data_IF_631463061919
#
_entry.id   IF_631463061919
#
_cell.length_a   1.000
_cell.length_b   1.000
_cell.length_c   1.000
_cell.angle_alpha   90.00
_cell.angle_beta   90.00
_cell.angle_gamma   90.00
#
_symmetry.space_group_name_H-M   'P 1'
#
loop_
_entity.id
_entity.type
_entity.pdbx_description
1 polymer ?
#
# COMPACT_ATOMS: atom_id res chain seq x y z
N UNK A 1 -13.28 -29.05 -33.84
CA UNK A 1 -11.88 -28.49 -34.70
C UNK A 1 -11.02 -28.30 -33.64
N UNK A 2 -9.80 -28.62 -33.44
CA UNK A 2 -8.66 -28.28 -32.56
C UNK A 2 -8.06 -27.25 -33.19
N UNK A 3 -8.09 -26.18 -33.16
CA UNK A 3 -7.32 -24.86 -34.00
C UNK A 3 -5.68 -24.99 -33.65
N UNK A 4 -4.69 -25.49 -34.23
CA UNK A 4 -3.15 -25.60 -34.19
C UNK A 4 -2.36 -24.40 -33.64
N UNK A 5 -1.60 -23.96 -32.73
CA UNK A 5 -1.10 -22.69 -32.39
C UNK A 5 0.21 -22.70 -33.57
N UNK A 6 0.02 -21.46 -34.32
CA UNK A 6 0.38 -20.95 -35.29
C UNK A 6 2.27 -20.74 -35.14
N UNK A 7 2.88 -21.49 -35.67
CA UNK A 7 3.88 -21.30 -35.08
C UNK A 7 4.83 -19.98 -35.83
N UNK A 8 5.48 -19.07 -35.04
CA UNK A 8 5.67 -17.92 -35.04
C UNK A 8 6.93 -18.12 -36.60
N UNK A 9 6.72 -17.36 -37.53
CA UNK A 9 7.97 -17.63 -38.53
C UNK A 9 9.12 -16.36 -37.92
N UNK A 10 10.12 -17.04 -38.38
CA UNK A 10 11.19 -16.10 -37.90
C UNK A 10 11.47 -14.83 -39.01
N UNK A 11 11.22 -13.57 -37.89
CA UNK A 11 10.61 -12.50 -39.23
C UNK A 11 12.49 -11.93 -39.50
N UNK A 12 12.13 -11.35 -40.95
CA UNK A 12 13.56 -10.62 -41.45
C UNK A 12 14.20 -10.01 -40.76
N UNK A 13 15.66 -9.93 -41.15
CA UNK A 13 16.26 -8.58 -39.98
C UNK A 13 15.64 -7.25 -41.22
N UNK A 14 15.15 -6.48 -40.58
CA UNK A 14 14.99 -5.04 -40.71
C UNK A 14 16.20 -3.88 -40.97
N UNK A 15 16.75 -3.89 -41.93
CA UNK A 15 18.14 -3.27 -42.52
C UNK A 15 17.80 -1.41 -41.69
N UNK A 16 17.07 -1.22 -41.95
CA UNK A 16 16.37 0.51 -41.19
C UNK A 16 15.86 0.67 -39.84
N UNK A 17 16.34 -0.21 -38.81
CA UNK A 17 15.41 0.30 -37.77
C UNK A 17 16.71 0.99 -36.77
N UNK A 18 15.55 2.02 -36.42
CA UNK A 18 16.15 2.97 -35.66
C UNK A 18 16.70 1.98 -34.29
N UNK A 19 17.33 3.41 -33.60
CA UNK A 19 18.05 2.25 -31.95
C UNK A 19 17.19 2.20 -30.73
N UNK A 20 15.61 3.01 -30.84
CA UNK A 20 14.61 2.99 -29.87
C UNK A 20 13.89 1.75 -30.31
N UNK A 21 13.52 1.23 -31.93
CA UNK A 21 12.61 0.65 -31.87
C UNK A 21 13.45 -1.02 -31.45
N UNK A 22 15.25 -1.05 -31.81
CA UNK A 22 15.63 -2.22 -31.44
C UNK A 22 15.66 -2.02 -30.13
N UNK A 23 15.37 -1.58 -28.90
CA UNK A 23 15.37 -1.49 -27.81
C UNK A 23 14.02 -1.92 -27.17
N UNK A 24 13.08 -1.71 -27.77
CA UNK A 24 11.40 -1.56 -27.35
C UNK A 24 11.55 -3.40 -28.00
N UNK A 25 12.19 -3.73 -29.02
CA UNK A 25 11.86 -5.17 -29.67
C UNK A 25 12.07 -6.06 -28.68
N UNK A 26 13.39 -5.76 -28.16
CA UNK A 26 14.54 -6.38 -27.33
C UNK A 26 13.46 -6.54 -25.52
N UNK A 27 13.22 -5.13 -25.28
CA UNK A 27 11.84 -5.54 -24.08
C UNK A 27 10.81 -6.32 -24.35
N UNK A 28 10.03 -5.88 -25.46
CA UNK A 28 9.13 -6.85 -25.72
C UNK A 28 9.24 -8.42 -25.90
N UNK A 29 10.78 -8.70 -26.40
CA UNK A 29 11.03 -10.27 -26.28
C UNK A 29 11.33 -10.82 -25.10
N UNK A 30 12.00 -9.92 -23.89
CA UNK A 30 11.59 -10.13 -22.64
C UNK A 30 10.88 -10.32 -21.72
N UNK A 31 9.54 -9.51 -22.04
CA UNK A 31 8.29 -9.14 -21.43
C UNK A 31 7.56 -10.86 -21.89
N UNK A 32 7.79 -10.57 -23.18
CA UNK A 32 7.19 -12.31 -23.94
C UNK A 32 7.83 -13.24 -23.17
N UNK A 33 9.04 -13.25 -22.98
CA UNK A 33 9.34 -14.72 -22.11
C UNK A 33 9.10 -14.79 -20.75
N UNK A 34 9.27 -13.73 -20.19
CA UNK A 34 8.52 -13.87 -18.64
C UNK A 34 7.02 -14.32 -18.73
N UNK A 35 6.10 -13.65 -19.67
CA UNK A 35 5.00 -13.58 -19.68
C UNK A 35 4.72 -15.20 -20.18
N UNK A 36 5.27 -15.83 -20.40
CA UNK A 36 5.62 -17.22 -21.26
C UNK A 36 5.62 -17.99 -19.70
N UNK A 37 4.34 -18.55 -19.42
CA UNK A 37 4.04 -19.67 -18.31
C UNK A 37 5.05 -20.94 -18.86
N UNK A 38 6.78 -20.52 -17.89
CA UNK A 38 7.56 -21.30 -18.01
C UNK A 38 7.56 -22.29 -17.58
N UNK A 39 6.49 -23.80 -17.40
CA UNK A 39 6.76 -25.03 -16.36
C UNK A 39 8.18 -25.23 -17.47
N UNK A 40 9.20 -24.81 -17.18
CA UNK A 40 10.38 -25.30 -17.59
C UNK A 40 10.30 -26.68 -16.46
N UNK A 41 10.79 -27.97 -17.26
CA UNK A 41 10.75 -29.36 -16.99
C UNK A 41 11.98 -29.44 -16.60
N UNK A 42 12.73 -28.34 -16.90
CA UNK A 42 14.37 -28.36 -16.64
C UNK A 42 14.97 -28.47 -14.82
N UNK A 43 13.31 -27.84 -14.05
CA UNK A 43 13.65 -28.36 -12.83
C UNK A 43 13.45 -29.92 -12.50
N UNK A 44 13.52 -30.73 -13.12
CA UNK A 44 13.56 -32.25 -12.54
C UNK A 44 12.88 -32.07 -10.70
N UNK A 45 11.55 -32.23 -10.88
CA UNK A 45 11.43 -32.63 -10.03
C UNK A 45 11.53 -34.01 -9.60
N UNK A 46 12.30 -34.43 -8.32
CA UNK A 46 13.09 -35.45 -8.10
C UNK A 46 12.37 -36.47 -8.47
N UNK A 47 12.00 -37.46 -10.15
CA UNK A 47 12.12 -38.69 -9.82
C UNK A 47 13.09 -39.39 -9.27
N UNK A 48 12.33 -40.20 -7.99
CA UNK A 48 12.95 -41.04 -7.41
C UNK A 48 13.85 -42.20 -7.91
N UNK A 49 15.15 -42.14 -8.26
CA UNK A 49 16.18 -43.25 -7.99
C UNK A 49 17.17 -42.74 -7.53
N UNK A 50 17.68 -43.08 -6.63
CA UNK A 50 19.26 -43.40 -6.26
C UNK A 50 19.71 -42.26 -5.89
N UNK A 51 19.91 -41.38 -5.20
CA UNK A 51 21.09 -40.48 -4.52
C UNK A 51 22.30 -40.44 -4.86
N UNK A 52 22.92 -40.34 -6.24
CA UNK A 52 24.44 -40.64 -5.85
C UNK A 52 24.98 -39.35 -5.00
N UNK A 53 26.26 -40.23 -4.31
CA UNK A 53 26.41 -39.43 -3.16
C UNK A 53 27.86 -38.69 -2.90
N UNK A 54 27.34 -38.32 -4.24
CA UNK A 54 28.88 -37.27 -4.57
C UNK A 54 27.98 -35.86 -5.32
N UNK A 55 28.40 -34.60 -5.38
CA UNK A 55 28.10 -33.30 -6.03
C UNK A 55 28.13 -33.28 -7.18
N UNK A 56 27.42 -33.10 -7.97
CA UNK A 56 27.96 -32.61 -9.31
C UNK A 56 29.42 -32.43 -9.89
N UNK A 57 29.66 -31.11 -8.89
CA UNK A 57 31.65 -30.71 -9.38
C UNK A 57 32.27 -31.59 -8.71
N UNK A 58 31.99 -32.54 -7.74
CA UNK A 58 33.12 -33.73 -7.14
C UNK A 58 33.07 -34.54 -7.76
N UNK A 59 31.97 -35.07 -8.90
CA UNK A 59 31.56 -36.46 -9.90
C UNK A 59 32.49 -35.65 -11.40
N UNK A 60 32.73 -34.32 -11.71
CA UNK A 60 33.76 -33.91 -12.80
C UNK A 60 35.13 -34.10 -12.00
N UNK A 61 35.12 -33.26 -11.06
CA UNK A 61 36.60 -33.42 -10.81
C UNK A 61 36.88 -34.78 -10.59
N UNK A 62 36.45 -36.02 -10.06
CA UNK A 62 36.67 -37.52 -10.49
C UNK A 62 36.69 -37.74 -11.71
N UNK A 63 35.82 -37.24 -12.68
CA UNK A 63 35.87 -37.94 -13.79
C UNK A 63 37.07 -37.11 -14.98
N UNK A 64 37.43 -36.29 -14.22
CA UNK A 64 38.82 -35.58 -14.68
C UNK A 64 40.33 -35.89 -14.14
N UNK A 65 40.06 -36.75 -12.86
CA UNK A 65 41.08 -37.61 -12.57
C UNK A 65 41.30 -39.26 -12.57
N UNK A 66 40.13 -39.58 -13.56
CA UNK A 66 39.85 -41.13 -13.84
C UNK A 66 39.45 -41.61 -12.33
N UNK A 67 39.19 -41.20 -11.47
CA UNK A 67 38.95 -41.77 -9.92
C UNK A 67 37.48 -42.60 -9.82
N UNK A 68 36.92 -42.87 -11.00
CA UNK A 68 35.45 -42.96 -10.29
C UNK A 68 35.38 -44.29 -10.38
N UNK A 69 34.73 -44.55 -9.09
CA UNK A 69 34.67 -46.31 -9.03
C UNK A 69 33.69 -47.30 -9.73
N UNK A 70 34.19 -48.15 -10.52
CA UNK A 70 33.64 -48.81 -11.19
C UNK A 70 32.74 -50.20 -10.14
N UNK A 71 31.12 -50.15 -10.12
CA UNK A 71 30.70 -50.83 -8.94
C UNK A 71 29.38 -51.30 -9.94
N UNK A 72 29.80 -52.20 -10.99
CA UNK A 72 28.73 -52.74 -11.81
C UNK A 72 27.61 -53.16 -11.52
N UNK A 73 26.18 -53.07 -12.04
CA UNK A 73 25.59 -54.17 -12.08
C UNK A 73 24.62 -55.20 -11.47
N UNK A 74 23.77 -55.10 -11.03
CA UNK A 74 22.59 -56.24 -11.18
C UNK A 74 21.83 -56.57 -10.47
N UNK A 75 20.37 -56.17 -9.94
CA UNK A 75 19.50 -56.98 -9.71
C UNK A 75 18.19 -56.91 -8.90
N UNK A 76 17.07 -57.10 -9.71
CA UNK A 76 15.68 -57.05 -9.28
C UNK A 76 15.48 -56.54 -7.40
N UNK A 77 13.75 -55.83 -7.66
CA UNK A 77 13.33 -56.01 -6.38
C UNK A 77 12.55 -56.70 -5.04
N UNK A 78 11.50 -56.72 -4.64
CA UNK A 78 11.08 -55.33 -4.17
C UNK A 78 10.84 -55.01 -2.37
N UNK A 79 9.93 -53.88 -2.40
CA UNK A 79 9.51 -53.48 -1.25
C UNK A 79 9.25 -54.05 -0.05
N UNK A 80 9.23 -53.46 1.35
CA UNK A 80 8.59 -52.68 1.69
C UNK A 80 8.69 -51.60 2.81
N UNK A 81 8.40 -50.36 2.39
CA UNK A 81 7.07 -49.56 3.38
C UNK A 81 7.76 -49.49 4.98
N UNK A 82 8.01 -48.16 5.64
CA UNK A 82 7.72 -47.51 7.05
C UNK A 82 8.11 -46.14 7.34
N UNK A 83 7.31 -44.98 7.47
CA UNK A 83 7.52 -44.26 8.98
C UNK A 83 8.75 -43.06 8.83
N UNK A 84 7.19 -42.22 8.97
CA UNK A 84 7.69 -40.47 9.39
C UNK A 84 8.35 -39.98 10.05
N UNK A 85 8.92 -39.01 10.18
CA UNK A 85 9.86 -38.24 11.27
C UNK A 85 10.01 -38.11 12.61
N UNK A 86 11.06 -37.01 13.27
CA UNK A 86 10.48 -36.59 13.85
C UNK A 86 11.69 -35.05 13.35
N UNK A 87 10.96 -34.21 13.72
CA UNK A 87 11.56 -32.56 14.03
C UNK A 87 13.05 -32.53 14.32
N UNK A 88 13.32 -31.12 13.79
CA UNK A 88 14.52 -30.38 14.52
C UNK A 88 13.98 -29.16 14.70
N UNK A 89 13.13 -28.62 15.58
CA UNK A 89 13.30 -27.46 16.03
C UNK A 89 15.52 -27.13 16.81
N UNK A 90 15.78 -26.08 16.52
CA UNK A 90 16.38 -25.24 17.21
C UNK A 90 16.73 -24.28 16.46
N UNK A 91 16.06 -22.70 16.88
CA UNK A 91 15.96 -21.23 16.77
C UNK A 91 18.00 -21.16 17.36
N UNK A 92 18.89 -20.39 16.26
CA UNK A 92 19.93 -19.51 17.24
C UNK A 92 19.63 -18.48 16.21
N UNK A 93 19.51 -17.27 17.30
CA UNK A 93 19.64 -15.65 17.09
C UNK A 93 21.12 -15.70 17.19
N UNK A 94 21.71 -14.82 16.42
CA UNK A 94 22.67 -13.83 16.54
C UNK A 94 22.60 -12.56 16.17
N UNK A 95 22.86 -11.48 17.40
CA UNK A 95 22.49 -10.01 17.62
C UNK A 95 23.88 -9.55 16.92
N UNK A 96 23.53 -7.81 16.73
CA UNK A 96 25.04 -7.53 16.14
C UNK A 96 25.72 -6.68 17.04
N UNK A 97 27.08 -6.58 17.01
CA UNK A 97 27.52 -5.66 17.71
C UNK A 97 27.65 -4.28 17.06
N UNK A 98 28.28 -2.99 18.19
CA UNK A 98 27.72 -2.17 18.36
C UNK A 98 28.88 -1.31 17.79
N UNK A 99 28.66 0.11 17.12
CA UNK A 99 29.59 0.96 16.89
C UNK A 99 31.06 1.67 17.87
N UNK A 100 32.02 1.70 17.56
CA UNK A 100 32.92 2.72 18.18
C UNK A 100 33.58 4.00 17.39
N UNK A 101 33.31 4.76 17.96
CA UNK A 101 33.60 6.00 16.70
C UNK A 101 35.17 6.39 17.12
N UNK A 102 36.08 7.11 16.19
CA UNK A 102 37.09 7.58 16.45
C UNK A 102 37.35 9.07 15.45
N UNK A 103 37.19 10.15 16.41
CA UNK A 103 37.21 11.41 15.96
C UNK A 103 38.73 11.69 14.88
N UNK A 104 38.96 12.76 14.02
CA UNK A 104 40.19 13.11 13.40
C UNK A 104 40.72 14.62 14.20
N UNK A 105 42.22 14.65 14.23
CA UNK A 105 43.25 15.92 14.79
C UNK A 105 43.71 16.12 13.27
N UNK A 106 44.46 17.42 13.32
CA UNK A 106 44.52 18.32 12.02
C UNK A 106 46.12 18.29 11.70
N UNK A 107 46.40 18.96 10.29
CA UNK A 107 47.27 18.77 9.48
C UNK A 107 47.77 20.25 10.25
N UNK A 108 49.02 20.04 10.64
CA UNK A 108 50.29 21.09 10.37
C UNK A 108 51.14 21.54 9.32
N UNK A 109 51.50 22.40 8.83
CA UNK A 109 52.32 22.55 7.15
C UNK A 109 53.85 23.05 8.18
N UNK A 110 55.22 22.76 7.00
CA UNK A 110 56.14 23.63 7.21
C UNK A 110 57.39 22.68 6.09
N UNK A 111 57.94 22.94 5.33
CA UNK A 111 58.28 24.07 4.66
C UNK A 111 59.40 24.01 3.64
N UNK A 112 59.63 24.78 2.48
CA UNK A 112 60.76 24.18 1.34
C UNK A 112 61.98 24.58 1.69
N UNK A 113 62.92 24.03 0.62
CA UNK A 113 63.95 23.99 0.40
C UNK A 113 65.50 24.19 1.16
N UNK A 114 66.60 23.68 0.64
CA UNK A 114 67.39 24.23 -0.98
C UNK A 114 68.04 23.13 -1.40
N UNK A 115 68.06 23.32 -2.90
CA UNK A 115 69.18 22.39 -3.86
C UNK A 115 70.57 23.47 -4.12
N UNK A 116 71.67 22.17 -3.62
CA UNK A 116 73.16 23.69 -4.15
C UNK A 116 73.06 23.34 -5.82
N UNK A 117 74.07 24.51 -6.20
CA UNK A 117 74.10 24.91 -7.41
C UNK A 117 75.43 24.19 -8.06
N UNK A 118 75.45 24.52 -9.68
CA UNK A 118 76.37 24.81 -10.29
C UNK A 118 77.98 25.46 -10.11
N UNK A 119 78.98 24.98 -10.02
CA UNK A 119 79.90 25.05 -11.54
C UNK A 119 80.99 24.93 -11.10
N UNK A 120 82.63 25.01 -11.74
CA UNK A 120 82.90 24.32 -12.95
C UNK A 120 84.54 24.07 -12.64
N UNK A 121 85.32 23.34 -13.51
CA UNK A 121 86.52 23.59 -14.18
C UNK A 121 86.93 22.34 -14.65
N UNK A 122 87.58 22.49 -16.25
CA UNK A 122 88.98 23.02 -16.53
C UNK A 122 89.94 21.28 -16.67
N UNK A 123 89.93 20.11 -17.70
CA UNK A 123 91.56 20.75 -18.37
C UNK A 123 92.30 19.98 -17.68
N UNK A 124 93.39 18.66 -18.17
CA UNK A 124 94.24 18.99 -19.25
C UNK A 124 94.62 17.44 -20.35
N UNK A 125 94.55 17.61 -21.04
CA UNK A 125 95.59 16.94 -22.68
C UNK A 125 96.98 16.49 -21.59
N UNK A 126 97.77 15.30 -22.49
CA UNK A 126 98.86 15.52 -22.51
C UNK A 126 99.27 15.03 -23.60
N UNK A 127 100.25 15.41 -24.17
CA UNK A 127 101.06 15.14 -25.51
C UNK A 127 102.35 14.02 -25.27
N UNK A 128 102.79 13.03 -25.61
CA UNK A 128 104.05 12.20 -25.77
C UNK A 128 104.78 12.61 -27.00
N UNK A 129 106.06 12.88 -27.05
CA UNK A 129 107.03 13.38 -27.84
C UNK A 129 107.82 11.36 -28.28
N UNK A 130 108.47 10.90 -29.23
CA UNK A 130 109.75 10.08 -29.81
C UNK A 130 111.04 10.53 -29.34
N UNK A 131 111.84 9.81 -28.61
CA UNK A 131 113.04 9.33 -29.26
C UNK A 131 113.74 8.25 -28.35
N UNK A 132 114.24 7.59 -29.36
CA UNK A 132 115.63 6.47 -29.09
C UNK A 132 116.67 6.26 -27.86
N UNK A 133 116.90 5.19 -27.66
CA UNK A 133 117.57 4.42 -26.74
C UNK A 133 118.80 4.83 -25.83
N UNK A 134 120.11 4.18 -25.22
CA UNK A 134 119.89 2.38 -25.00
C UNK A 134 120.12 2.30 -23.59
N UNK A 135 120.23 0.63 -23.36
CA UNK A 135 121.23 0.38 -22.07
C UNK A 135 122.57 0.46 -22.27
N UNK A 136 123.57 0.25 -20.70
CA UNK A 136 123.28 -0.32 -19.78
C UNK A 136 123.86 -0.57 -18.60
N UNK A 137 123.79 -1.32 -17.35
CA UNK A 137 124.69 -1.58 -16.42
C UNK A 137 124.50 -1.42 -15.16
N UNK A 138 124.31 -2.11 -14.07
CA UNK A 138 124.98 -2.63 -12.83
C UNK A 138 124.45 -1.63 -11.79
N UNK A 139 123.57 -1.85 -10.80
CA UNK A 139 124.13 -2.16 -9.29
C UNK A 139 123.18 -2.48 -8.05
N UNK A 140 122.80 -3.33 -8.15
CA UNK A 140 121.27 -3.34 -7.45
C UNK A 140 120.70 -4.86 -7.06
N UNK A 141 121.71 -6.23 -6.51
CA UNK A 141 121.31 -7.28 -6.30
C UNK A 141 120.00 -7.24 -4.74
N UNK A 142 120.62 -6.02 -3.64
CA UNK A 142 119.52 -5.55 -2.91
C UNK A 142 119.00 -4.48 -3.11
N UNK A 143 118.71 -3.85 -4.75
CA UNK A 143 117.97 -2.65 -4.74
C UNK A 143 116.77 -3.14 -5.73
N UNK A 144 116.89 -4.81 -6.18
CA UNK A 144 115.87 -4.94 -7.13
C UNK A 144 114.53 -5.65 -6.09
N UNK A 145 114.92 -6.11 -5.23
CA UNK A 145 113.70 -6.55 -4.16
C UNK A 145 112.82 -4.76 -3.76
N UNK A 146 113.43 -3.99 -3.24
CA UNK A 146 113.10 -2.94 -2.97
C UNK A 146 112.30 -1.78 -4.46
N UNK A 147 113.37 -1.78 -5.37
CA UNK A 147 112.79 -1.42 -6.59
C UNK A 147 111.02 -2.26 -6.84
N UNK A 148 110.88 -3.28 -6.76
CA UNK A 148 109.30 -4.01 -7.26
C UNK A 148 108.77 -3.73 -6.05
N UNK A 149 109.07 -3.74 -4.68
CA UNK A 149 107.93 -3.70 -4.07
C UNK A 149 107.95 -2.01 -3.92
N UNK A 150 108.76 -0.97 -4.39
CA UNK A 150 108.20 0.56 -4.84
C UNK A 150 107.58 0.50 -5.76
N UNK A 151 107.47 -0.05 -6.94
CA UNK A 151 106.25 -0.14 -8.70
C UNK A 151 105.39 -1.41 -7.61
N UNK A 152 104.94 -1.84 -6.56
CA UNK A 152 104.06 -2.48 -6.48
C UNK A 152 103.43 -2.13 -5.28
N UNK A 153 103.44 -1.18 -4.43
CA UNK A 153 103.15 -0.18 -3.65
C UNK A 153 101.77 0.82 -4.39
N UNK A 154 101.75 1.26 -4.84
CA UNK A 154 101.09 2.37 -5.09
C UNK A 154 99.89 1.29 -6.19
N UNK A 155 100.23 -0.01 -6.97
CA UNK A 155 98.92 -0.42 -7.54
C UNK A 155 98.37 -0.92 -6.44
N UNK A 156 99.12 -1.81 -4.92
CA UNK A 156 98.08 -1.96 -3.86
C UNK A 156 97.49 -1.19 -3.09
N UNK A 157 97.97 0.34 -2.88
CA UNK A 157 97.09 1.27 -2.58
C UNK A 157 96.03 1.51 -3.22
N UNK A 158 96.14 1.76 -5.19
CA UNK A 158 94.97 1.48 -5.98
C UNK A 158 93.92 0.39 -5.71
N UNK A 159 94.33 -1.06 -5.49
CA UNK A 159 93.56 -1.63 -5.52
C UNK A 159 92.76 -1.57 -3.95
N UNK A 160 92.89 -1.17 -2.71
CA UNK A 160 92.70 -0.94 -1.85
C UNK A 160 91.41 0.18 -1.52
N UNK A 161 91.85 1.13 -2.34
CA UNK A 161 91.33 2.77 -2.46
C UNK A 161 89.62 1.91 -3.58
N UNK A 162 90.02 1.16 -4.93
CA UNK A 162 88.83 0.94 -5.59
C UNK A 162 87.60 -0.28 -4.48
N UNK A 163 88.21 -1.16 -3.61
CA UNK A 163 87.47 -1.92 -2.73
C UNK A 163 86.70 -0.96 -1.97
N UNK A 164 87.30 -0.04 -1.16
CA UNK A 164 87.00 0.34 0.08
C UNK A 164 85.86 1.77 -0.96
N UNK A 165 86.04 2.23 -2.47
CA UNK A 165 84.68 2.52 -3.01
C UNK A 165 83.52 1.69 -3.23
N UNK A 166 84.27 0.60 -3.42
CA UNK A 166 82.71 -1.17 -4.21
C UNK A 166 82.12 -0.80 -2.63
N UNK A 167 82.71 -1.06 -1.63
CA UNK A 167 81.89 -1.48 -0.50
C UNK A 167 81.08 -0.13 -0.15
N UNK A 168 81.43 1.29 -0.08
CA UNK A 168 80.24 2.18 -0.04
C UNK A 168 79.31 2.31 -0.93
N UNK A 169 79.66 1.82 -2.52
CA UNK A 169 78.75 2.23 -3.75
C UNK A 169 77.51 0.65 -3.22
N UNK A 170 78.21 -0.26 -2.74
CA UNK A 170 77.07 -1.18 -2.53
C UNK A 170 76.15 -0.94 -1.15
N UNK A 171 76.53 -0.33 0.23
CA UNK A 171 76.16 0.13 1.10
C UNK A 171 74.82 1.02 0.88
N UNK A 172 75.32 1.99 -0.47
CA UNK A 172 74.48 3.09 -1.27
C UNK A 172 73.28 2.32 -1.87
N UNK A 173 73.89 1.33 -2.69
CA UNK A 173 72.42 0.65 -3.42
C UNK A 173 71.90 -0.26 -2.82
N UNK A 174 72.37 -0.59 -1.55
CA UNK A 174 71.27 -1.75 -0.71
C UNK A 174 70.49 -0.53 -0.25
N UNK A 175 70.59 0.43 0.92
CA UNK A 175 70.08 1.48 1.08
C UNK A 175 68.78 1.69 0.17
N UNK A 176 69.07 2.29 -0.98
CA UNK A 176 68.39 2.74 -2.07
C UNK A 176 67.64 1.46 -2.38
N UNK A 177 68.15 0.15 -2.47
CA UNK A 177 67.10 -0.85 -2.83
C UNK A 177 65.78 -0.71 -1.77
N UNK A 178 66.52 -1.07 -0.16
CA UNK A 178 65.59 -0.76 0.33
C UNK A 178 64.50 0.03 0.47
N UNK A 179 65.03 1.28 0.54
CA UNK A 179 64.22 2.56 0.19
C UNK A 179 63.12 2.10 -1.26
N UNK A 180 63.83 1.88 -2.35
CA UNK A 180 63.21 1.42 -3.22
C UNK A 180 61.60 0.56 -2.95
N UNK A 181 62.23 -0.76 -2.34
CA UNK A 181 61.13 -1.58 -1.64
C UNK A 181 59.78 -0.94 -1.05
N UNK A 182 60.30 -0.39 0.00
CA UNK A 182 59.36 0.39 0.65
C UNK A 182 58.52 1.20 0.05
N UNK A 183 59.14 1.92 -0.86
CA UNK A 183 58.03 2.48 -1.77
C UNK A 183 57.21 1.74 -2.58
N UNK A 184 57.23 0.89 -2.93
CA UNK A 184 56.76 0.33 -3.96
C UNK A 184 55.28 -0.44 -2.96
N UNK A 185 55.85 -0.98 -2.15
CA UNK A 185 55.15 -1.71 -0.89
C UNK A 185 53.95 -1.09 -0.86
N UNK A 186 54.51 0.41 -0.32
CA UNK A 186 53.42 1.76 0.08
C UNK A 186 52.57 1.79 -1.30
N UNK A 187 52.85 2.01 -2.49
CA UNK A 187 52.26 2.39 -3.43
C UNK A 187 51.40 1.17 -3.51
N UNK A 188 51.70 0.05 -3.60
CA UNK A 188 50.64 -0.92 -4.37
C UNK A 188 49.38 -1.48 -2.91
N UNK A 189 49.94 -0.75 -1.89
CA UNK A 189 48.90 -1.27 -0.72
C UNK A 189 47.56 0.18 -0.81
N UNK A 190 48.82 1.53 -1.12
CA UNK A 190 47.25 2.69 -1.49
C UNK A 190 46.54 2.48 -2.54
N UNK A 191 47.29 2.18 -3.97
CA UNK A 191 46.53 0.98 -4.85
C UNK A 191 44.90 0.48 -4.65
N UNK A 192 45.58 -0.63 -3.81
CA UNK A 192 44.70 -1.50 -3.22
C UNK A 192 43.93 -0.78 -2.56
N UNK A 193 43.56 0.20 -1.85
CA UNK A 193 42.86 0.98 -0.60
C UNK A 193 42.00 1.88 -1.65
N UNK A 194 42.33 2.75 -2.59
CA UNK A 194 41.49 3.72 -3.75
C UNK A 194 40.56 2.46 -4.42
N UNK A 195 41.27 1.47 -4.63
CA UNK A 195 40.32 0.61 -5.46
C UNK A 195 39.26 0.08 -4.85
N UNK A 196 39.69 -0.43 -3.70
CA UNK A 196 38.27 -0.62 -2.87
C UNK A 196 37.62 0.02 -2.35
N UNK A 197 37.83 1.82 -2.31
CA UNK A 197 36.90 3.19 -2.19
C UNK A 197 36.44 3.40 -3.07
N UNK A 198 36.67 3.25 -4.28
CA UNK A 198 36.37 3.34 -5.64
C UNK A 198 35.15 2.34 -5.96
N UNK A 199 35.26 0.86 -5.11
CA UNK A 199 34.20 -0.09 -5.84
C UNK A 199 32.69 0.31 -4.94
N UNK A 200 33.07 0.75 -3.34
CA UNK A 200 32.29 0.92 -2.51
C UNK A 200 31.52 2.11 -3.14
N UNK A 201 31.96 3.42 -3.53
CA UNK A 201 31.33 4.36 -3.97
C UNK A 201 30.83 4.62 -5.37
N UNK A 202 31.31 3.41 -6.61
CA UNK A 202 30.20 3.03 -7.62
C UNK A 202 28.51 2.08 -7.07
N UNK A 203 29.29 0.99 -5.98
CA UNK A 203 28.20 0.25 -5.62
C UNK A 203 27.07 1.47 -4.81
N UNK A 204 27.66 2.60 -3.57
CA UNK A 204 26.65 3.60 -3.58
C UNK A 204 25.75 4.42 -4.36
N UNK A 205 26.38 4.30 -5.74
CA UNK A 205 26.21 5.48 -6.77
C UNK A 205 25.05 4.14 -7.21
N UNK A 206 24.91 3.22 -7.45
CA UNK A 206 24.46 1.93 -8.20
C UNK A 206 23.14 2.20 -7.29
N UNK A 207 23.34 2.54 -6.17
CA UNK A 207 22.18 1.91 -5.18
C UNK A 207 21.29 3.37 -5.45
N UNK A 208 22.22 4.46 -4.95
CA UNK A 208 21.01 6.14 -4.99
C UNK A 208 20.42 5.96 -6.65
N UNK A 209 21.09 5.63 -7.22
CA UNK A 209 20.65 5.83 -8.45
C UNK A 209 19.20 4.57 -8.74
N UNK A 210 19.09 3.62 -9.13
CA UNK A 210 18.28 2.41 -8.19
C UNK A 210 16.73 2.97 -7.59
N UNK A 211 17.29 3.67 -6.53
CA UNK A 211 16.47 4.64 -5.78
C UNK A 211 15.36 5.84 -6.59
N UNK A 212 16.51 6.32 -6.70
CA UNK A 212 16.05 7.36 -8.07
C UNK A 212 15.05 6.88 -9.14
N UNK A 213 15.72 5.71 -9.50
CA UNK A 213 14.91 5.33 -10.57
C UNK A 213 13.70 4.85 -10.52
N UNK A 214 13.72 3.57 -8.85
CA UNK A 214 12.30 3.28 -8.55
C UNK A 214 11.22 4.68 -8.05
N UNK A 215 11.38 5.27 -7.39
CA UNK A 215 10.85 6.30 -7.49
C UNK A 215 10.91 7.22 -8.99
N UNK A 216 10.87 6.78 -10.08
CA UNK A 216 10.83 7.69 -11.50
C UNK A 216 9.51 8.95 -10.97
N UNK A 217 9.92 10.18 -11.64
CA UNK A 217 8.72 10.58 -11.42
C UNK A 217 7.20 10.38 -12.20
N UNK A 218 7.31 9.88 -13.17
CA UNK A 218 5.78 8.97 -13.31
C UNK A 218 5.18 8.19 -12.56
N UNK A 219 6.16 7.27 -11.18
CA UNK A 219 5.58 6.21 -10.28
C UNK A 219 4.70 7.45 -9.40
N UNK A 220 5.52 8.68 -9.15
CA UNK A 220 4.83 9.52 -8.05
C UNK A 220 3.65 10.26 -8.76
N UNK A 221 3.97 10.72 -9.83
CA UNK A 221 2.91 11.38 -10.72
C UNK A 221 1.92 10.53 -10.62
N UNK A 222 1.73 9.08 -11.26
CA UNK A 222 0.97 7.96 -10.84
C UNK A 222 0.24 8.40 -9.49
N UNK A 223 0.40 7.91 -8.25
CA UNK A 223 0.37 8.29 -6.63
C UNK A 223 -0.43 9.79 -7.00
N UNK A 224 -0.28 10.28 -7.26
CA UNK A 224 -0.96 11.66 -7.39
C UNK A 224 -1.63 11.98 -8.07
N UNK A 225 -2.27 11.36 -9.46
CA UNK A 225 -3.50 11.21 -9.93
C UNK A 225 -4.34 10.28 -9.23
N UNK A 226 -4.46 9.06 -9.03
CA UNK A 226 -4.86 8.08 -8.24
C UNK A 226 -5.32 8.80 -6.79
N UNK A 227 -4.53 9.74 -6.02
CA UNK A 227 -5.11 10.12 -5.24
C UNK A 227 -6.33 11.18 -5.28
N UNK A 228 -5.86 12.33 -6.26
CA UNK A 228 -6.57 13.15 -6.56
C UNK A 228 -8.14 12.47 -7.12
N UNK A 229 -8.35 11.46 -7.96
CA UNK A 229 -9.39 10.89 -8.86
C UNK A 229 -10.17 9.97 -7.21
N UNK A 230 -9.44 9.79 -6.69
CA UNK A 230 -10.41 9.07 -5.10
C UNK A 230 -10.61 10.19 -4.77
N UNK A 231 -10.28 11.44 -4.40
CA UNK A 231 -10.93 12.75 -3.34
C UNK A 231 -11.81 13.18 -4.07
N UNK A 232 -12.03 13.14 -5.58
CA UNK A 232 -12.95 13.99 -6.54
C UNK A 232 -14.03 12.64 -6.63
N UNK A 233 -13.86 11.37 -6.44
CA UNK A 233 -14.83 10.69 -6.53
C UNK A 233 -15.51 10.55 -5.05
N UNK A 234 -14.93 10.68 -3.41
CA UNK A 234 -15.26 10.71 -2.33
C UNK A 234 -16.18 12.53 -2.24
N UNK A 235 -16.18 13.75 -3.21
CA UNK A 235 -16.67 14.37 -3.38
C UNK A 235 -17.71 14.89 -3.94
N UNK A 236 -17.89 13.64 -4.63
CA UNK A 236 -18.48 13.30 -5.99
C UNK A 236 -19.96 13.09 -4.88
N UNK A 237 -19.54 11.51 -4.63
CA UNK A 237 -20.41 11.06 -3.52
C UNK A 237 -21.13 11.68 -2.56
N UNK A 238 -20.58 12.68 -2.02
CA UNK A 238 -20.95 13.62 -0.74
C UNK A 238 -21.77 14.41 -1.07
N UNK A 239 -22.16 15.14 -2.03
CA UNK A 239 -22.27 15.81 -2.86
C UNK A 239 -23.88 15.21 -3.40
N UNK A 240 -23.99 13.96 -3.98
CA UNK A 240 -24.78 13.21 -4.65
C UNK A 240 -25.82 12.82 -3.04
N UNK A 241 -25.41 12.32 -2.19
CA UNK A 241 -25.86 11.88 -1.20
C UNK A 241 -26.41 13.13 -0.36
N UNK A 242 -26.05 14.56 -0.29
CA UNK A 242 -26.65 15.55 0.00
C UNK A 242 -27.66 15.77 -0.45
N UNK A 243 -27.69 15.97 -1.94
CA UNK A 243 -28.39 16.13 -3.10
C UNK A 243 -30.01 15.30 -2.84
N UNK A 244 -29.59 14.17 -3.04
CA UNK A 244 -31.09 13.30 -2.67
C UNK A 244 -31.16 13.49 -1.16
N UNK A 245 -30.90 13.63 -0.14
CA UNK A 245 -31.32 13.96 1.19
C UNK A 245 -31.95 14.90 0.76
N UNK A 246 -31.71 16.21 0.33
CA UNK A 246 -33.10 17.47 0.39
C UNK A 246 -33.55 17.15 -0.76
N UNK A 247 -33.67 16.41 -1.74
CA UNK A 247 -35.01 16.09 -2.49
C UNK A 247 -36.28 14.92 -1.37
N UNK A 248 -35.46 13.99 -0.65
CA UNK A 248 -36.23 13.44 -0.02
C UNK A 248 -36.81 13.98 1.28
N UNK A 249 -36.24 14.67 1.63
CA UNK A 249 -36.38 15.83 2.85
C UNK A 249 -38.21 16.84 2.35
N UNK A 250 -37.59 17.29 0.86
CA UNK A 250 -38.94 18.39 0.08
C UNK A 250 -39.74 17.54 -0.30
N UNK A 251 -39.80 16.57 -0.56
CA UNK A 251 -40.79 15.10 -0.71
C UNK A 251 -41.66 14.63 0.38
N UNK A 252 -40.36 14.72 1.31
CA UNK A 252 -41.52 14.77 2.86
C UNK A 252 -42.53 15.56 3.53
N UNK A 253 -42.01 16.67 3.39
CA UNK A 253 -42.50 17.86 3.88
C UNK A 253 -43.73 18.52 2.76
N UNK A 254 -43.69 18.31 1.51
CA UNK A 254 -44.62 18.35 0.65
C UNK A 254 -45.70 17.32 1.15
N UNK A 255 -45.50 15.99 1.38
CA UNK A 255 -46.52 15.26 2.17
C UNK A 255 -47.23 15.44 3.20
N UNK A 256 -46.28 16.70 3.90
CA UNK A 256 -46.92 16.45 5.41
C UNK A 256 -47.97 17.52 5.44
N UNK A 257 -47.80 18.56 4.20
CA UNK A 257 -48.27 19.70 3.81
C UNK A 257 -49.96 19.19 3.26
N UNK A 258 -49.77 18.14 2.28
CA UNK A 258 -50.89 17.68 1.90
C UNK A 258 -51.76 17.32 3.18
N UNK A 259 -51.09 16.09 3.92
CA UNK A 259 -51.97 15.91 4.87
C UNK A 259 -52.07 16.45 5.89
N UNK A 260 -52.05 17.92 6.37
CA UNK A 260 -52.02 18.91 7.25
C UNK A 260 -53.43 19.52 6.46
N UNK A 261 -53.58 19.78 5.38
CA UNK A 261 -54.23 20.35 4.30
C UNK A 261 -56.01 19.42 4.60
N UNK A 262 -55.49 18.13 4.42
CA UNK A 262 -56.55 17.45 4.23
C UNK A 262 -57.35 16.99 5.81
N UNK A 263 -56.07 16.99 7.07
CA UNK A 263 -56.58 16.77 8.32
C UNK A 263 -57.49 18.26 8.38
N UNK A 264 -57.19 19.79 8.31
CA UNK A 264 -58.14 20.72 8.09
C UNK A 264 -58.97 20.34 7.34
N UNK A 265 -59.37 20.00 6.43
CA UNK A 265 -60.91 19.51 5.37
C UNK A 265 -61.77 18.83 6.59
N UNK A 266 -60.93 17.50 7.19
CA UNK A 266 -62.01 16.74 7.48
C UNK A 266 -62.51 17.16 8.98
N UNK A 267 -61.49 18.21 9.77
CA UNK A 267 -62.00 18.91 10.87
C UNK A 267 -63.56 20.07 10.17
N UNK A 268 -63.28 20.61 9.47
CA UNK A 268 -64.39 21.46 9.17
C UNK A 268 -65.27 20.99 8.90
N UNK A 269 -65.51 19.72 8.46
CA UNK A 269 -66.63 18.52 7.87
C UNK A 269 -67.17 17.76 9.03
N UNK A 270 -66.34 17.16 10.09
CA UNK A 270 -66.45 17.32 11.66
C UNK A 270 -66.86 18.45 12.63
N UNK A 271 -66.79 19.59 12.36
CA UNK A 271 -67.54 20.50 12.77
C UNK A 271 -69.11 21.00 12.56
N UNK A 272 -68.84 20.88 10.57
CA UNK A 272 -70.01 21.07 10.19
C UNK A 272 -71.02 20.27 10.76
N UNK A 273 -70.71 18.59 10.59
CA UNK A 273 -71.74 17.53 10.95
C UNK A 273 -72.21 17.58 12.15
N UNK A 274 -71.12 17.96 13.42
CA UNK A 274 -71.62 18.47 14.87
C UNK A 274 -72.64 19.49 15.03
N UNK A 275 -72.66 20.69 14.32
CA UNK A 275 -73.57 21.70 14.06
C UNK A 275 -74.58 21.06 13.33
N UNK A 276 -74.93 20.11 12.60
CA UNK A 276 -75.96 19.70 12.20
C UNK A 276 -76.57 18.80 12.99
N UNK A 277 -76.26 17.36 13.36
CA UNK A 277 -76.42 16.63 14.57
C UNK A 277 -77.23 17.74 16.16
N UNK A 278 -76.59 18.96 16.09
CA UNK A 278 -76.99 19.44 17.19
C UNK A 278 -78.17 20.31 17.02
N UNK A 279 -78.36 20.92 15.92
CA UNK A 279 -79.85 21.27 15.20
C UNK A 279 -80.95 20.39 14.92
N UNK A 280 -80.54 19.35 14.32
CA UNK A 280 -81.24 17.82 14.45
C UNK A 280 -81.81 17.76 15.57
N UNK A 281 -81.00 17.54 16.59
CA UNK A 281 -81.39 17.15 18.04
C UNK A 281 -82.13 18.02 18.91
N UNK A 282 -82.05 19.19 18.45
CA UNK A 282 -82.76 20.88 19.23
C UNK A 282 -84.18 20.09 18.84
N UNK A 283 -84.34 19.96 17.12
CA UNK A 283 -85.73 20.15 16.78
C UNK A 283 -86.10 18.75 16.97
N UNK A 284 -85.57 17.68 16.99
CA UNK A 284 -86.27 16.62 17.82
C UNK A 284 -86.45 17.15 19.19
N UNK A 285 -86.10 17.20 20.16
CA UNK A 285 -86.97 17.40 21.54
C UNK A 285 -87.81 18.41 21.58
N UNK A 286 -87.92 19.42 20.24
CA UNK A 286 -89.21 20.33 19.82
C UNK A 286 -90.14 20.17 19.66
N UNK A 287 -90.08 19.17 18.69
CA UNK A 287 -91.04 17.56 17.86
C UNK A 287 -91.80 17.06 19.64
N UNK A 288 -90.69 16.28 20.05
CA UNK A 288 -91.64 15.18 21.69
C UNK A 288 -91.99 16.12 22.47
N UNK A 289 -91.72 17.84 22.83
CA UNK A 289 -92.32 18.54 23.67
C UNK A 289 -93.45 19.18 23.13
N UNK A 290 -94.02 19.19 21.86
CA UNK A 290 -95.22 19.89 21.01
C UNK A 290 -96.31 18.29 21.28
N UNK A 291 -95.35 17.39 21.04
CA UNK A 291 -95.90 16.01 20.95
C UNK A 291 -96.70 15.55 22.69
N UNK A 292 -95.84 15.95 23.16
CA UNK A 292 -96.30 15.81 24.94
C UNK A 292 -97.27 16.57 25.17
N UNK A 293 -97.33 17.81 24.90
CA UNK A 293 -98.35 18.99 24.93
C UNK A 293 -99.95 18.49 24.48
N UNK A 294 -99.67 17.78 22.94
CA UNK A 294 -100.75 17.04 22.61
C UNK A 294 -101.48 16.28 22.97
N UNK A 295 -100.64 15.28 23.53
CA UNK A 295 -101.68 14.70 24.18
C UNK A 295 -101.75 14.73 25.41
N UNK A 296 -100.54 15.56 26.47
CA UNK A 296 -101.93 15.93 27.44
C UNK A 296 -102.99 17.01 27.13
N UNK A 297 -103.04 17.55 26.05
CA UNK A 297 -104.17 18.20 25.87
C UNK A 297 -105.56 17.10 25.46
N UNK A 298 -105.19 16.04 24.80
CA UNK A 298 -105.96 15.04 24.46
C UNK A 298 -106.15 14.25 25.62
N UNK A 299 -105.60 14.01 26.67
CA UNK A 299 -105.71 13.53 27.87
C UNK A 299 -106.70 14.41 28.64
N UNK A 300 -106.77 15.61 28.46
CA UNK A 300 -107.37 16.65 29.21
C UNK A 300 -108.82 17.06 28.51
N UNK A 301 -109.06 16.92 27.70
CA UNK A 301 -110.34 16.57 26.35
C UNK A 301 -110.90 14.85 27.26
N UNK A 302 -110.50 13.92 27.08
CA UNK A 302 -110.92 12.95 26.89
C UNK A 302 -111.16 12.76 28.72
N UNK A 303 -110.76 13.49 29.46
CA UNK A 303 -111.27 13.73 30.76
C UNK A 303 -112.26 14.73 31.07
N UNK A 304 -112.46 15.60 30.09
CA UNK A 304 -113.77 16.32 29.76
C UNK A 304 -114.91 15.55 29.72
N UNK A 305 -114.57 15.11 28.63
CA UNK A 305 -115.92 14.01 27.79
C UNK A 305 -116.27 12.32 29.16
N UNK A 306 -115.19 12.17 29.90
CA UNK A 306 -115.31 11.23 30.99
C UNK A 306 -116.67 12.06 32.18
N UNK A 307 -116.49 13.29 32.75
CA UNK A 307 -117.15 14.62 33.28
C UNK A 307 -118.02 14.27 32.89
N UNK A 308 -118.70 14.64 31.43
CA UNK A 308 -119.57 14.68 30.80
C UNK A 308 -120.77 13.53 30.84
N UNK A 309 -119.88 12.43 30.88
CA UNK A 309 -120.04 11.12 30.31
C UNK A 309 -120.81 10.58 31.38
N UNK A 310 -119.97 10.91 32.67
CA UNK A 310 -121.12 11.05 34.12
C UNK A 310 -122.22 11.73 34.10
N UNK A 311 -123.38 10.43 34.62
CA UNK A 311 -124.69 10.72 34.88
C UNK A 311 -125.09 12.19 34.56
N UNK A 312 -125.25 12.93 34.17
CA UNK A 312 -125.87 13.93 33.41
C UNK A 312 -127.09 13.37 32.84
N UNK A 313 -127.41 12.28 32.15
CA UNK A 313 -128.47 11.54 32.05
C UNK A 313 -129.16 10.83 33.62
N UNK A 314 -128.75 10.09 34.45
CA UNK A 314 -129.29 10.19 35.39
C UNK A 314 -130.20 11.67 36.71
N UNK A 315 -129.60 12.44 36.08
CA UNK A 315 -130.16 13.60 36.74
C UNK A 315 -131.16 14.48 36.19
N UNK A 316 -131.48 14.23 34.44
CA UNK A 316 -132.58 14.30 33.76
C UNK A 316 -133.29 13.32 33.73
N UNK A 317 -133.17 12.22 33.99
CA UNK A 317 -134.21 11.02 34.16
C UNK A 317 -134.92 10.97 35.49
N UNK A 318 -133.96 11.59 36.98
CA UNK A 318 -134.46 12.13 37.70
C UNK A 318 -135.46 13.25 37.62
N UNK A 319 -135.29 14.43 37.32
CA UNK A 319 -135.94 15.12 36.97
C UNK A 319 -137.36 15.03 35.84
N UNK A 320 -136.76 14.29 34.85
CA UNK A 320 -138.53 13.59 34.62
C UNK A 320 -139.32 12.95 35.20
N UNK A 321 -138.64 12.10 35.70
CA UNK A 321 -139.71 10.85 36.70
C UNK A 321 -140.02 12.56 37.88
N UNK A 322 -139.48 13.45 38.14
CA UNK A 322 -140.20 13.96 39.36
C UNK A 322 -141.20 14.81 39.02
N UNK A 323 -141.30 15.27 37.63
CA UNK A 323 -142.03 16.34 37.13
C UNK A 323 -142.91 16.17 36.20
N UNK A 324 -142.65 14.82 35.15
CA UNK A 324 -143.40 14.38 34.42
C UNK A 324 -145.47 14.27 35.17
N UNK A 325 -145.06 13.61 36.55
CA UNK A 325 -146.51 13.27 37.20
C UNK A 325 -147.37 14.19 37.91
N UNK A 326 -146.36 15.57 38.07
CA UNK A 326 -146.93 16.75 38.32
C UNK A 326 -147.94 17.66 37.31
N UNK A 327 -147.02 17.73 36.13
CA UNK A 327 -148.20 18.10 35.02
C UNK A 327 -148.78 17.34 34.59
N UNK A 328 -148.71 16.09 34.81
CA UNK A 328 -150.00 15.10 34.13
C UNK A 328 -151.18 15.25 35.20
N UNK A 329 -150.75 15.97 36.65
CA UNK A 329 -152.03 16.43 37.63
C UNK A 329 -152.48 17.81 37.35
N UNK A 330 -151.66 18.66 36.96
CA UNK A 330 -151.96 19.58 36.59
C UNK A 330 -152.94 19.74 35.56
N UNK A 331 -152.64 18.91 34.75
CA UNK A 331 -153.72 18.58 33.39
C UNK A 331 -155.02 18.09 33.46
N UNK A 332 -154.77 16.65 34.62
CA UNK A 332 -156.18 16.62 35.10
C UNK A 332 -156.90 17.58 35.55
N UNK A 333 -156.26 18.57 36.60
CA UNK A 333 -157.07 19.09 37.56
C UNK A 333 -157.75 20.09 36.62
N UNK A 334 -157.05 20.36 35.49
CA UNK A 334 -157.61 21.95 34.48
C UNK A 334 -158.88 21.12 33.58
N UNK A 335 -158.62 19.62 33.17
CA UNK A 335 -160.02 18.99 32.66
C UNK A 335 -161.17 18.99 33.73
N UNK A 336 -160.60 18.63 35.04
CA UNK A 336 -161.91 18.41 36.07
C UNK A 336 -162.86 20.15 36.38
N UNK A 337 -161.75 21.06 35.96
CA UNK A 337 -162.42 22.36 36.25
C UNK A 337 -163.48 22.95 35.00
N UNK A 338 -163.04 22.24 33.76
CA UNK A 338 -164.06 22.85 32.49
C UNK A 338 -165.11 21.47 32.48
N UNK A 339 -165.60 20.72 33.37
CA UNK A 339 -166.72 19.83 33.57
C UNK A 339 -167.59 20.28 34.51
N UNK A 340 -167.53 21.42 35.15
CA UNK A 340 -168.78 22.27 36.12
C UNK A 340 -169.02 23.93 35.33
N UNK A 341 -169.45 23.96 34.63
CA UNK A 341 -170.97 24.59 34.23
C UNK A 341 -171.09 24.79 32.99
#
# INVERSE_FOLDING_TARGET
MISQPERARPRPRRANESYDEKCERRHETRENLRRRNNATTCRHLGRGVEEPSQSPRQREFLRRRNLASDAGRTVLGPEPEARAPPDRSSRVYQRPPVLLQVTPVPKAQLSALPAPARCPQKHPRPVHPSQQHPDPSQSTAKSCGIAVLNKLSPSLQEALHRELLLKQKMVILQELFSTLLQASEKSWQGQLNEDKLKCKLRALENQLQACTQSYSKECVKKVLIEMEDQKQTYEQKAKEALQKMLEDKLQTEQQLQNSQRNLAATREDLAFWKEHYTTLKAELTKMTAAHTELENSLHAVQSQLQVCQLPTGAHVFRFASREVPKLRSLYLKKKKQQTTF
#
